data_IF_901130231923
#
_entry.id   IF_901130231923
#
_cell.length_a   1.000
_cell.length_b   1.000
_cell.length_c   1.000
_cell.angle_alpha   90.00
_cell.angle_beta   90.00
_cell.angle_gamma   90.00
#
_symmetry.space_group_name_H-M   'P 1'
#
loop_
_entity.id
_entity.type
_entity.pdbx_description
1 polymer ?
#
# COMPACT_ATOMS: atom_id res chain seq x y z
N UNK A 1 -10.70 -18.78 -16.43
CA UNK A 1 -11.21 -18.49 -15.36
C UNK A 1 -12.43 -17.55 -15.78
N UNK A 2 -12.29 -16.60 -16.69
CA UNK A 2 -13.62 -15.85 -16.50
C UNK A 2 -15.21 -16.75 -16.07
N UNK A 3 -15.43 -17.73 -16.12
CA UNK A 3 -16.41 -19.02 -15.99
C UNK A 3 -16.46 -19.05 -14.73
N UNK A 4 -15.17 -19.67 -13.94
CA UNK A 4 -15.16 -19.56 -12.77
C UNK A 4 -15.46 -18.16 -11.69
N UNK A 5 -14.94 -17.62 -12.15
CA UNK A 5 -15.35 -15.49 -11.50
C UNK A 5 -16.42 -15.27 -11.38
N UNK A 6 -17.49 -15.62 -12.25
CA UNK A 6 -18.78 -15.56 -12.93
C UNK A 6 -19.35 -16.53 -11.90
N UNK A 7 -19.23 -17.88 -12.11
CA UNK A 7 -19.78 -18.44 -11.01
C UNK A 7 -19.52 -18.51 -9.13
N UNK A 8 -18.82 -17.36 -9.10
CA UNK A 8 -18.42 -16.69 -7.62
C UNK A 8 -18.54 -15.65 -7.32
N UNK A 9 -19.58 -14.89 -8.18
CA UNK A 9 -19.99 -13.77 -8.43
C UNK A 9 -20.39 -13.30 -6.88
N UNK A 10 -21.05 -13.80 -6.15
CA UNK A 10 -22.12 -13.43 -4.77
C UNK A 10 -21.55 -13.72 -3.87
N UNK A 11 -20.65 -15.03 -3.68
CA UNK A 11 -19.42 -14.89 -2.78
C UNK A 11 -18.30 -13.61 -2.91
N UNK A 12 -17.73 -12.90 -4.04
CA UNK A 12 -17.24 -12.31 -4.11
C UNK A 12 -17.92 -10.89 -3.75
N UNK A 13 -19.21 -10.33 -4.58
CA UNK A 13 -19.75 -9.41 -4.13
C UNK A 13 -20.46 -9.41 -2.52
N UNK A 14 -20.73 -10.80 -1.53
CA UNK A 14 -20.92 -10.49 -0.08
C UNK A 14 -19.48 -10.56 0.37
N UNK A 15 -18.48 -10.91 0.01
CA UNK A 15 -16.70 -10.72 0.59
C UNK A 15 -16.71 -9.50 0.42
N UNK A 16 -16.88 -8.31 -0.09
CA UNK A 16 -15.86 -7.46 -0.96
C UNK A 16 -15.01 -6.72 -0.39
N UNK A 17 -15.49 -6.50 0.92
CA UNK A 17 -14.20 -6.39 1.96
C UNK A 17 -12.86 -6.76 2.15
N UNK A 18 -12.80 -8.24 1.66
CA UNK A 18 -12.23 -9.37 1.54
C UNK A 18 -10.81 -10.24 0.14
N UNK A 19 -12.32 -9.67 -0.62
CA UNK A 19 -11.79 -10.06 -2.38
C UNK A 19 -11.96 -9.17 -3.29
N UNK A 20 -11.73 -7.57 -2.83
CA UNK A 20 -11.50 -6.12 -3.14
C UNK A 20 -10.21 -6.00 -4.18
N UNK A 21 -9.44 -6.71 -3.12
CA UNK A 21 -7.88 -6.29 -4.09
C UNK A 21 -7.61 -6.46 -5.22
N UNK A 22 -8.38 -7.48 -5.82
CA UNK A 22 -8.52 -7.77 -6.75
C UNK A 22 -9.28 -7.34 -8.21
N UNK A 23 -10.41 -6.76 -7.58
CA UNK A 23 -11.73 -6.11 -8.34
C UNK A 23 -11.43 -5.20 -9.37
N UNK A 24 -10.32 -4.33 -8.90
CA UNK A 24 -9.87 -3.28 -9.98
C UNK A 24 -9.27 -3.63 -10.82
N UNK A 25 -8.21 -5.06 -10.89
CA UNK A 25 -8.05 -5.71 -12.02
C UNK A 25 -8.90 -6.18 -13.27
N UNK A 26 -9.90 -7.55 -12.32
CA UNK A 26 -10.27 -8.26 -12.87
C UNK A 26 -11.73 -8.15 -13.50
N UNK A 27 -12.46 -7.01 -13.08
CA UNK A 27 -14.03 -6.69 -13.65
C UNK A 27 -14.00 -6.37 -15.49
N UNK A 28 -12.71 -5.33 -15.52
CA UNK A 28 -12.72 -5.20 -17.36
C UNK A 28 -12.15 -6.63 -17.63
N UNK A 29 -11.84 -7.27 -16.93
CA UNK A 29 -11.24 -8.80 -17.82
C UNK A 29 -12.06 -9.64 -18.11
N UNK A 30 -12.84 -9.69 -16.86
CA UNK A 30 -13.46 -10.59 -16.93
C UNK A 30 -15.45 -10.16 -18.18
N UNK A 31 -15.26 -8.70 -18.62
CA UNK A 31 -16.26 -8.12 -19.42
C UNK A 31 -17.71 -8.73 -19.84
N UNK A 32 -18.15 -8.60 -18.10
CA UNK A 32 -19.64 -9.50 -17.80
C UNK A 32 -20.57 -8.10 -17.41
N UNK A 33 -21.38 -7.57 -18.36
CA UNK A 33 -22.22 -6.64 -17.65
C UNK A 33 -22.80 -6.81 -16.83
N UNK A 34 -23.48 -8.03 -16.13
CA UNK A 34 -24.28 -8.57 -14.95
C UNK A 34 -23.01 -8.59 -13.74
N UNK A 35 -21.96 -9.13 -14.33
CA UNK A 35 -21.36 -9.27 -13.32
C UNK A 35 -20.10 -7.55 -12.61
N UNK A 36 -20.08 -6.54 -13.47
CA UNK A 36 -19.82 -5.20 -13.31
C UNK A 36 -21.00 -4.58 -12.66
N UNK A 37 -22.23 -5.34 -12.80
CA UNK A 37 -23.12 -4.05 -12.09
C UNK A 37 -23.60 -4.95 -10.71
N UNK A 38 -22.91 -6.11 -10.51
CA UNK A 38 -23.35 -6.81 -8.97
C UNK A 38 -21.94 -6.07 -8.19
N UNK A 39 -20.53 -5.86 -9.01
CA UNK A 39 -19.55 -5.97 -8.03
C UNK A 39 -19.38 -4.11 -7.66
N UNK A 40 -19.94 -3.06 -8.85
CA UNK A 40 -20.35 -1.90 -8.17
C UNK A 40 -21.52 -1.88 -7.41
N UNK A 41 -22.18 -2.20 -7.31
CA UNK A 41 -23.19 -2.02 -6.13
C UNK A 41 -22.69 -2.84 -4.41
N UNK A 42 -21.58 -3.01 -4.92
CA UNK A 42 -20.62 -3.49 -3.55
C UNK A 42 -19.50 -2.90 -3.36
N UNK A 43 -19.09 -2.09 -4.41
CA UNK A 43 -17.83 -1.35 -4.55
C UNK A 43 -17.81 -0.46 -2.92
N UNK A 44 -19.27 0.23 -2.45
CA UNK A 44 -19.38 1.37 -1.40
C UNK A 44 -18.67 0.48 -0.10
N UNK A 45 -18.98 -0.32 -0.03
CA UNK A 45 -18.28 -1.21 1.11
C UNK A 45 -17.38 -1.15 1.26
N UNK A 46 -16.30 -1.70 0.18
CA UNK A 46 -15.28 -1.59 0.32
C UNK A 46 -14.66 0.03 0.27
N UNK A 47 -15.24 0.54 -0.30
CA UNK A 47 -14.56 2.15 0.30
C UNK A 47 -14.62 2.65 1.45
N UNK A 48 -16.04 2.07 2.11
CA UNK A 48 -16.21 2.73 3.69
C UNK A 48 -15.01 1.66 4.45
N UNK A 49 -14.57 0.83 4.04
CA UNK A 49 -12.65 0.16 4.35
C UNK A 49 -11.94 0.99 4.47
N UNK A 50 -12.14 1.38 3.05
CA UNK A 50 -10.67 2.32 2.84
C UNK A 50 -10.84 3.96 3.84
N UNK A 51 -11.91 4.22 3.21
CA UNK A 51 -12.42 5.72 4.36
C UNK A 51 -12.14 5.50 6.05
N UNK A 52 -12.56 4.05 6.40
CA UNK A 52 -11.95 3.70 8.14
C UNK A 52 -10.41 3.31 8.25
N UNK A 53 -9.91 2.66 7.19
CA UNK A 53 -8.77 2.85 7.55
C UNK A 53 -7.37 4.12 7.40
N UNK A 54 -8.37 5.28 6.29
CA UNK A 54 -7.51 6.45 6.40
C UNK A 54 -7.71 6.98 7.48
N UNK A 55 -8.78 6.94 8.04
CA UNK A 55 -9.55 7.97 9.60
C UNK A 55 -8.77 7.75 10.91
N UNK A 56 -8.06 6.11 10.69
CA UNK A 56 -7.55 5.66 12.11
C UNK A 56 -6.00 6.69 12.48
N UNK A 57 -5.35 7.29 11.10
CA UNK A 57 -4.47 7.83 11.64
C UNK A 57 -4.04 9.24 10.89
N UNK A 58 -3.33 9.96 11.36
CA UNK A 58 -3.47 11.98 10.90
C UNK A 58 -2.58 11.67 9.31
N UNK A 59 -1.91 10.60 9.31
CA UNK A 59 -0.94 10.45 7.24
C UNK A 59 -2.07 9.74 6.38
N UNK A 60 -3.64 9.52 7.58
CA UNK A 60 -4.63 9.25 5.88
C UNK A 60 -4.28 7.42 5.41
N UNK A 61 -3.27 7.00 5.50
CA UNK A 61 -3.27 5.17 5.92
C UNK A 61 -3.21 5.05 6.90
N UNK A 62 -3.44 3.49 7.08
CA UNK A 62 -3.43 2.59 8.65
C UNK A 62 -1.65 2.57 8.21
N UNK A 63 -1.21 1.98 9.51
CA UNK A 63 0.12 2.17 9.86
C UNK A 63 0.09 0.45 10.54
N UNK A 64 -0.94 0.71 11.27
CA UNK A 64 -1.45 -0.85 12.60
C UNK A 64 -2.46 -1.65 11.91
N UNK A 65 -2.94 -2.22 11.72
CA UNK A 65 -4.56 -2.92 11.37
C UNK A 65 -4.59 -3.96 12.59
N UNK A 66 -3.65 -4.22 13.38
CA UNK A 66 -3.44 -5.12 14.64
C UNK A 66 -1.98 -6.09 14.05
N UNK A 67 -2.17 -6.40 13.17
CA UNK A 67 -0.43 -6.81 12.71
C UNK A 67 0.88 -6.11 13.18
N UNK A 68 1.80 -7.05 14.10
CA UNK A 68 2.76 -5.66 14.94
C UNK A 68 3.76 -5.61 14.21
N UNK A 69 4.11 -6.12 12.77
CA UNK A 69 5.29 -6.18 11.56
C UNK A 69 4.75 -5.30 10.53
N UNK A 70 6.40 -4.58 10.59
CA UNK A 70 5.88 -3.65 9.20
C UNK A 70 5.07 -2.48 8.82
N UNK A 71 5.71 -1.42 9.63
CA UNK A 71 4.62 -0.12 9.97
C UNK A 71 4.22 0.12 8.15
N UNK A 72 5.49 -0.07 6.90
CA UNK A 72 5.19 0.59 6.23
C UNK A 72 4.35 -0.56 4.93
N UNK A 73 4.41 -1.94 5.71
CA UNK A 73 3.44 -3.18 4.89
C UNK A 73 1.92 -2.97 4.32
N UNK A 74 1.19 -2.24 5.28
CA UNK A 74 -0.12 -2.19 5.48
C UNK A 74 -0.52 -0.99 4.10
N UNK A 75 0.41 0.67 4.16
CA UNK A 75 0.30 1.35 3.08
C UNK A 75 0.58 1.12 2.00
N UNK A 76 1.53 0.13 1.61
CA UNK A 76 1.84 -0.12 0.37
C UNK A 76 1.30 -1.18 0.19
N UNK A 77 0.38 -2.24 0.59
CA UNK A 77 -0.34 -3.04 -0.02
C UNK A 77 -1.57 -2.78 -0.55
N UNK A 78 -2.06 -1.93 0.47
CA UNK A 78 -3.36 -1.39 0.25
C UNK A 78 -3.39 -0.57 -0.89
N UNK A 79 -2.31 0.52 -1.09
CA UNK A 79 -2.26 1.90 -1.56
C UNK A 79 -2.05 1.10 -3.47
N UNK A 80 -1.05 0.32 -3.24
CA UNK A 80 -0.68 -0.73 -4.71
C UNK A 80 -1.63 -0.78 -5.03
N UNK A 81 -3.10 -1.71 -4.27
CA UNK A 81 -4.42 -2.40 -4.74
C UNK A 81 -5.30 -1.06 -5.31
N UNK A 82 -4.93 -0.11 -4.30
CA UNK A 82 -6.00 1.25 -4.11
C UNK A 82 -5.68 1.69 -5.87
N UNK A 83 -5.04 1.76 -6.12
CA UNK A 83 -4.46 2.33 -7.07
C UNK A 83 -5.14 1.49 -8.75
N UNK A 84 -5.50 0.15 -8.71
CA UNK A 84 -6.16 -0.54 -9.46
C UNK A 84 -7.79 -0.24 -9.20
N UNK A 85 -8.51 0.19 -8.34
CA UNK A 85 -9.37 0.79 -7.75
C UNK A 85 -9.79 2.15 -8.28
N UNK A 86 -8.86 3.15 -8.11
CA UNK A 86 -9.00 4.79 -8.79
C UNK A 86 -8.93 3.99 -10.44
N UNK A 87 -7.92 3.29 -10.73
CA UNK A 87 -8.01 3.47 -12.28
C UNK A 87 -9.76 2.77 -12.98
N UNK A 88 -10.06 1.84 -12.00
CA UNK A 88 -10.95 1.34 -12.64
C UNK A 88 -12.29 1.86 -12.21
N UNK A 89 -12.70 2.79 -10.97
CA UNK A 89 -13.66 3.28 -11.01
C UNK A 89 -13.37 4.87 -9.73
N UNK A 90 -12.74 5.63 -10.79
CA UNK A 90 -12.23 6.93 -10.24
C UNK A 90 -13.55 7.83 -9.87
N UNK A 91 -14.57 7.78 -10.21
CA UNK A 91 -15.80 8.17 -9.51
C UNK A 91 -16.27 7.94 -7.71
N UNK A 92 -15.47 6.61 -7.50
CA UNK A 92 -15.83 5.79 -5.96
C UNK A 92 -14.44 6.01 -5.38
N UNK A 93 -13.47 5.94 -5.97
CA UNK A 93 -12.42 6.02 -5.06
C UNK A 93 -11.40 7.23 -5.66
N UNK A 94 -10.91 8.11 -5.51
CA UNK A 94 -10.09 9.20 -5.60
C UNK A 94 -8.54 8.97 -5.18
N UNK A 95 -7.73 9.59 -5.78
CA UNK A 95 -6.63 9.41 -5.62
C UNK A 95 -5.57 9.47 -3.98
N UNK A 96 -6.55 10.02 -3.34
CA UNK A 96 -5.99 10.67 -2.00
C UNK A 96 -5.44 9.55 -1.08
N UNK A 97 -5.50 8.53 -1.39
CA UNK A 97 -5.43 7.34 -0.86
C UNK A 97 -3.43 6.66 -1.11
N UNK A 98 -3.65 7.03 -2.68
CA UNK A 98 -2.51 6.80 -2.95
C UNK A 98 -1.16 7.54 -2.66
N UNK A 99 -1.95 9.20 -2.65
CA UNK A 99 -0.51 10.22 -2.64
C UNK A 99 -0.53 10.02 -1.31
N UNK A 100 -1.19 9.92 -0.20
CA UNK A 100 -1.02 9.51 1.11
C UNK A 100 -0.24 8.40 1.44
N UNK A 101 -0.19 7.10 0.71
CA UNK A 101 0.30 6.19 0.69
C UNK A 101 2.24 6.44 0.46
N UNK A 102 2.04 6.88 -0.64
CA UNK A 102 3.19 7.60 -1.33
C UNK A 102 4.02 8.10 -0.57
N UNK A 103 3.95 9.50 0.44
CA UNK A 103 4.23 10.10 0.97
C UNK A 103 4.19 9.92 2.48
N UNK A 104 3.55 8.81 2.67
CA UNK A 104 3.71 8.10 4.15
C UNK A 104 5.35 7.38 4.12
N UNK A 105 5.51 6.37 2.79
CA UNK A 105 6.82 5.80 2.03
C UNK A 105 7.90 6.43 2.59
N UNK A 106 7.41 7.62 1.88
CA UNK A 106 8.72 9.10 2.01
C UNK A 106 9.05 9.69 3.03
N UNK A 107 8.64 9.48 4.32
CA UNK A 107 8.49 10.22 5.39
C UNK A 107 7.94 10.71 6.48
N UNK A 108 6.52 10.53 5.76
CA UNK A 108 5.03 11.14 6.50
C UNK A 108 4.99 10.15 7.61
N UNK A 109 5.29 9.65 8.22
CA UNK A 109 5.16 8.79 9.20
C UNK A 109 5.59 8.86 10.15
N UNK A 110 5.21 8.09 11.70
CA UNK A 110 5.55 8.59 12.89
C UNK A 110 6.70 8.50 13.57
N UNK A 111 7.39 8.94 14.37
CA UNK A 111 8.46 8.88 14.82
C UNK A 111 9.16 9.82 14.90
N UNK A 112 11.19 9.49 15.54
CA UNK A 112 11.56 10.62 15.69
C UNK A 112 12.47 10.90 14.19
N UNK A 113 12.96 9.20 13.71
CA UNK A 113 13.78 9.58 12.43
C UNK A 113 13.13 10.06 11.45
N UNK A 114 13.33 11.07 10.48
CA UNK A 114 12.99 11.59 9.04
C UNK A 114 13.02 10.59 8.14
N UNK A 115 13.81 9.41 8.23
CA UNK A 115 14.16 8.24 7.40
C UNK A 115 12.92 7.89 6.51
N UNK A 116 12.97 7.93 5.37
CA UNK A 116 11.87 7.51 4.64
C UNK A 116 12.36 5.96 4.66
N UNK A 117 11.05 5.12 4.45
CA UNK A 117 11.02 3.84 4.03
C UNK A 117 11.72 3.21 2.48
N UNK A 118 12.20 4.27 2.21
CA UNK A 118 13.22 4.52 0.67
C UNK A 118 14.19 4.51 0.60
N UNK A 119 14.92 3.92 0.35
CA UNK A 119 16.60 4.32 0.49
C UNK A 119 17.15 5.71 -0.50
N UNK A 120 17.64 6.25 0.42
CA UNK A 120 18.11 7.65 -0.78
C UNK A 120 17.63 8.41 -0.33
N UNK A 121 16.11 8.47 0.68
CA UNK A 121 15.28 9.73 0.82
C UNK A 121 15.22 9.81 2.26
N UNK A 122 14.92 11.23 2.94
CA UNK A 122 14.88 11.63 3.97
C UNK A 122 16.29 11.97 4.57
N UNK A 123 16.36 12.20 5.68
CA UNK A 123 17.31 13.06 6.66
C UNK A 123 18.56 11.65 7.06
N UNK A 124 17.91 10.35 7.09
CA UNK A 124 18.74 9.35 7.17
C UNK A 124 18.09 8.06 5.89
N UNK A 125 19.17 7.06 5.91
CA UNK A 125 18.61 6.04 4.95
C UNK A 125 19.19 4.84 5.69
N UNK A 126 18.00 3.62 4.98
CA UNK A 126 18.28 2.28 5.34
C UNK A 126 19.51 1.58 4.51
N UNK A 127 20.46 0.65 4.72
CA UNK A 127 21.66 0.77 4.44
C UNK A 127 21.73 -0.80 4.06
N UNK A 128 21.05 -1.54 4.17
CA UNK A 128 20.62 -2.92 4.74
C UNK A 128 19.89 -3.27 3.00
N UNK A 129 20.58 -4.37 2.39
CA UNK A 129 20.19 -4.97 1.11
C UNK A 129 18.81 -6.21 2.24
N UNK A 130 18.41 -7.41 1.09
CA UNK A 130 17.62 -8.36 1.74
C UNK A 130 18.58 -9.11 2.23
N UNK A 131 18.17 -9.80 3.23
CA UNK A 131 18.98 -11.29 3.67
C UNK A 131 20.01 -10.43 4.68
N UNK A 132 19.54 -10.94 6.42
CA UNK A 132 20.61 -10.88 7.39
C UNK A 132 22.15 -11.90 6.81
N UNK A 133 21.50 -12.74 6.49
CA UNK A 133 22.85 -13.69 6.24
C UNK A 133 24.23 -12.77 4.99
N UNK A 134 24.13 -11.29 4.85
CA UNK A 134 24.89 -10.84 4.20
C UNK A 134 25.58 -9.68 4.82
N UNK A 135 27.07 -9.99 5.23
CA UNK A 135 27.59 -9.38 6.00
C UNK A 135 28.07 -7.70 5.68
N UNK A 136 28.16 -7.77 4.04
CA UNK A 136 28.28 -6.40 3.79
C UNK A 136 27.66 -5.07 3.63
N UNK A 137 26.41 -5.21 4.13
CA UNK A 137 25.20 -4.16 4.45
C UNK A 137 25.15 -3.65 3.24
N UNK A 138 24.99 -3.85 1.69
CA UNK A 138 25.01 -3.35 0.75
C UNK A 138 24.21 -2.20 0.75
N UNK A 139 24.22 -1.11 0.51
CA UNK A 139 23.27 -0.16 -0.35
C UNK A 139 22.28 -0.25 -1.63
N UNK A 140 21.05 -0.08 -1.27
CA UNK A 140 20.48 -0.39 -2.78
C UNK A 140 19.65 0.47 -2.76
N UNK A 141 20.13 1.40 -4.23
CA UNK A 141 19.61 2.80 -3.92
C UNK A 141 18.31 2.54 -4.72
N UNK A 142 17.08 3.24 -3.96
CA UNK A 142 15.77 3.53 -4.40
C UNK A 142 15.06 2.17 -3.71
N UNK A 143 15.65 1.41 -2.90
CA UNK A 143 15.35 0.29 -2.44
C UNK A 143 14.09 0.45 -1.18
N UNK A 144 13.30 -0.37 -0.97
CA UNK A 144 11.90 -0.21 0.00
C UNK A 144 11.81 -1.23 1.24
N UNK A 145 12.13 -0.66 2.05
CA UNK A 145 11.63 -1.52 3.49
C UNK A 145 10.77 -1.86 3.73
N UNK A 146 10.09 -2.91 4.20
CA UNK A 146 8.55 -3.21 5.00
C UNK A 146 8.53 -2.04 6.19
N UNK A 147 9.01 -1.68 6.34
CA UNK A 147 9.28 -0.67 7.63
C UNK A 147 9.85 -1.40 8.78
N UNK A 148 9.81 -0.75 10.61
CA UNK A 148 9.72 -1.48 11.47
C UNK A 148 8.28 -1.55 12.14
N UNK A 149 8.81 -2.50 13.04
CA UNK A 149 8.16 -2.97 13.89
C UNK A 149 7.57 -1.73 14.87
N UNK A 150 6.08 -1.02 15.13
CA UNK A 150 5.37 -0.37 15.45
C UNK A 150 5.42 -0.71 17.28
N UNK A 151 5.07 0.18 17.84
CA UNK A 151 5.22 -0.02 19.76
C UNK A 151 4.12 0.48 20.17
N UNK A 152 3.15 0.03 20.81
CA UNK A 152 2.17 0.70 21.24
C UNK A 152 2.40 1.06 22.34
N UNK A 153 1.70 1.86 23.24
CA UNK A 153 0.20 2.04 22.32
C UNK A 153 0.80 3.69 21.47
N UNK A 154 1.35 4.19 21.52
CA UNK A 154 2.23 5.80 20.71
C UNK A 154 2.47 5.44 19.37
N UNK A 155 2.72 4.02 19.12
CA UNK A 155 3.22 3.86 17.24
C UNK A 155 3.99 4.67 17.51
N UNK A 156 5.32 4.74 18.56
CA UNK A 156 6.34 5.15 18.21
C UNK A 156 7.35 4.10 17.73
N UNK A 157 8.21 4.15 16.71
CA UNK A 157 9.36 3.59 15.96
C UNK A 157 10.36 3.50 17.05
N UNK A 158 11.42 2.98 16.42
CA UNK A 158 12.76 2.42 17.67
C UNK A 158 13.34 4.38 17.24
N UNK A 159 13.40 4.76 18.56
CA UNK A 159 14.42 5.73 18.89
C UNK A 159 15.21 5.81 18.03
N UNK A 160 15.80 5.16 17.82
CA UNK A 160 17.53 5.26 16.53
C UNK A 160 17.71 4.25 15.55
N UNK A 161 17.72 5.05 14.28
CA UNK A 161 18.16 4.43 13.30
C UNK A 161 19.52 4.21 12.87
N UNK A 162 19.79 3.04 12.48
CA UNK A 162 18.66 1.84 12.50
C UNK A 162 18.13 1.12 13.36
N UNK A 163 17.17 0.27 12.88
CA UNK A 163 16.58 -0.07 14.00
C UNK A 163 17.21 -1.57 13.73
N UNK A 164 17.35 -2.10 14.92
CA UNK A 164 17.70 -3.60 15.44
C UNK A 164 16.50 -4.75 14.76
N UNK A 165 15.55 -4.54 14.14
CA UNK A 165 14.44 -5.25 13.83
C UNK A 165 14.86 -6.23 12.26
N UNK A 166 15.20 -7.18 11.96
CA UNK A 166 15.22 -6.98 10.50
C UNK A 166 14.42 -6.76 9.47
N UNK A 167 13.34 -6.62 9.89
CA UNK A 167 12.10 -6.39 8.47
C UNK A 167 12.31 -4.88 8.97
N UNK A 168 12.48 -4.10 8.98
CA UNK A 168 13.03 -2.75 9.60
C UNK A 168 14.27 -2.45 8.65
N UNK A 169 15.12 -3.39 9.18
CA UNK A 169 16.17 -2.71 8.28
C UNK A 169 16.66 -3.13 6.35
N UNK A 170 15.87 -3.94 6.18
CA UNK A 170 16.23 -4.69 4.89
C UNK A 170 15.49 -4.33 3.96
N UNK A 171 15.51 -4.04 2.44
CA UNK A 171 14.57 -4.21 1.33
C UNK A 171 13.91 -5.36 0.82
N UNK A 172 12.91 -5.46 0.48
CA UNK A 172 12.03 -6.49 -0.67
C UNK A 172 11.63 -5.78 -1.88
N UNK A 173 12.31 -7.00 -2.34
CA UNK A 173 11.75 -6.75 -3.75
C UNK A 173 10.00 -6.46 -4.45
N UNK A 174 9.35 -7.17 -3.55
CA UNK A 174 7.74 -6.93 -3.99
C UNK A 174 7.47 -5.79 -3.35
N UNK A 175 8.31 -5.11 -2.28
CA UNK A 175 7.94 -3.33 -1.70
C UNK A 175 8.33 -2.97 -2.24
N UNK A 176 9.23 -2.40 -3.10
CA UNK A 176 10.72 -1.85 -4.16
C UNK A 176 8.95 -1.78 -5.72
N UNK A 177 8.55 -2.60 -5.60
CA UNK A 177 7.65 -2.94 -7.20
C UNK A 177 6.38 -2.40 -6.62
N UNK A 178 5.92 -2.18 -5.90
CA UNK A 178 4.33 -2.07 -4.87
C UNK A 178 4.75 -0.22 -5.32
N UNK A 179 5.67 0.10 -4.64
CA UNK A 179 6.44 1.75 -4.56
C UNK A 179 6.53 2.35 -5.84
N UNK A 180 7.26 1.43 -6.77
CA UNK A 180 7.58 1.94 -7.90
C UNK A 180 5.89 2.27 -8.82
N UNK A 181 4.96 1.14 -8.71
CA UNK A 181 3.63 1.21 -9.39
C UNK A 181 2.89 2.56 -8.66
N UNK A 182 3.18 2.26 -7.18
CA UNK A 182 2.00 3.94 -6.84
C UNK A 182 2.92 5.02 -7.10
N UNK A 183 3.77 5.37 -7.40
CA UNK A 183 4.83 6.64 -7.72
C UNK A 183 4.41 6.47 -9.46
N UNK A 184 4.31 5.86 -10.10
CA UNK A 184 3.45 5.57 -11.24
C UNK A 184 2.60 6.11 -11.75
N UNK A 185 1.38 5.86 -11.21
CA UNK A 185 -0.17 6.02 -10.76
C UNK A 185 -0.47 6.98 -10.29
N UNK A 186 0.75 7.80 -9.42
CA UNK A 186 0.69 9.11 -9.15
C UNK A 186 0.63 9.86 -9.87
N UNK A 187 1.88 9.77 -10.71
CA UNK A 187 2.38 10.76 -11.81
C UNK A 187 1.20 10.87 -13.06
N UNK A 188 0.92 9.58 -13.02
CA UNK A 188 -0.26 9.54 -14.75
C UNK A 188 -1.30 10.27 -13.75
N UNK A 189 -2.01 9.98 -12.92
CA UNK A 189 -3.05 11.12 -12.32
C UNK A 189 -2.72 12.44 -12.39
N UNK A 190 -1.30 13.05 -11.41
CA UNK A 190 -1.40 14.50 -11.62
C UNK A 190 -0.55 14.77 -13.20
N UNK A 191 -0.31 13.78 -14.09
CA UNK A 191 -0.20 14.64 -15.19
C UNK A 191 -0.88 14.26 -16.48
N UNK A 192 -2.50 13.24 -15.90
CA UNK A 192 -3.45 13.42 -16.69
C UNK A 192 -4.62 14.23 -17.18
N UNK A 193 -4.46 15.24 -16.76
CA UNK A 193 -5.38 16.58 -17.04
C UNK A 193 -4.75 17.29 -18.22
N UNK A 194 -2.97 16.88 -19.01
CA UNK A 194 -2.65 17.83 -19.59
C UNK A 194 -2.79 16.84 -21.02
N UNK A 195 -3.45 16.18 -21.47
CA UNK A 195 -4.33 15.73 -22.33
C UNK A 195 -5.66 15.69 -22.86
#
# INVERSE_FOLDING_TARGET
YRDFVLQQQDFICKNIRQTGWFIGRFDKAVGNARFSKAVRKALPELQAMYQEYSSKTPYGVPHDRGNRSSGSWEPQHLGYNYCYLHAAYPDLFTPDYIFNAVQYLLGMHPGRNQAAFVTGVGAETMKAAYGVNRADWSYIPGGVSPGTNLIRPDLPELLHFPFLWQEGEYCLGGHATWFMYMVLASQKTLNGNEQ
#
